data_IF_870485229233
#
_entry.id   IF_870485229233
#
_cell.length_a   1.000
_cell.length_b   1.000
_cell.length_c   1.000
_cell.angle_alpha   90.00
_cell.angle_beta   90.00
_cell.angle_gamma   90.00
#
_symmetry.space_group_name_H-M   'P 1'
#
loop_
_entity.id
_entity.type
_entity.pdbx_description
1 polymer ?
#
# COMPACT_ATOMS: atom_id res chain seq x y z
N UNK A 1 4.38 -11.99 8.02
CA UNK A 1 3.14 -12.53 7.25
C UNK A 1 1.91 -12.63 8.29
N UNK A 2 2.19 -13.77 9.71
CA UNK A 2 1.51 -14.04 10.74
C UNK A 2 1.17 -12.63 11.30
N UNK A 3 1.55 -12.15 11.81
CA UNK A 3 1.61 -10.65 12.70
C UNK A 3 0.81 -9.85 11.85
N UNK A 4 1.39 -9.24 10.77
CA UNK A 4 0.83 -8.24 9.91
C UNK A 4 -0.43 -8.59 8.94
N UNK A 5 -0.25 -9.68 8.15
CA UNK A 5 -1.38 -9.49 7.53
C UNK A 5 -2.26 -10.74 8.19
N UNK A 6 -2.22 -11.75 8.82
CA UNK A 6 -3.19 -12.87 9.29
C UNK A 6 -3.89 -11.57 10.68
N UNK A 7 -3.11 -10.64 10.98
CA UNK A 7 -3.65 -9.95 12.12
C UNK A 7 -4.28 -9.23 11.12
N UNK A 8 -4.69 -8.47 10.43
CA UNK A 8 -5.28 -7.38 9.57
C UNK A 8 -6.44 -8.60 9.13
N UNK A 9 -6.66 -9.63 8.71
CA UNK A 9 -7.47 -10.67 8.17
C UNK A 9 -8.40 -11.02 9.36
N UNK A 10 -7.52 -11.58 10.55
CA UNK A 10 -8.49 -11.79 11.54
C UNK A 10 -9.29 -10.73 13.00
N UNK A 11 -8.86 -9.65 12.69
CA UNK A 11 -9.13 -8.59 13.21
C UNK A 11 -10.78 -8.33 12.44
N UNK A 12 -10.46 -8.05 11.62
CA UNK A 12 -11.54 -7.70 10.18
C UNK A 12 -12.83 -8.69 10.60
N UNK A 13 -12.24 -10.25 10.75
CA UNK A 13 -12.74 -11.28 10.35
C UNK A 13 -13.84 -10.89 11.43
N UNK A 14 -12.98 -11.08 12.47
CA UNK A 14 -13.93 -10.77 14.06
C UNK A 14 -14.93 -9.56 14.09
N UNK A 15 -14.76 -8.03 13.36
CA UNK A 15 -15.60 -7.26 13.67
C UNK A 15 -16.80 -7.35 12.55
N UNK A 16 -16.40 -7.90 11.93
CA UNK A 16 -17.52 -7.88 10.02
C UNK A 16 -18.85 -8.55 10.63
N UNK A 17 -18.67 -9.23 11.47
CA UNK A 17 -20.60 -9.57 11.78
C UNK A 17 -21.24 -8.64 12.75
N UNK A 18 -20.59 -8.20 13.51
CA UNK A 18 -20.99 -6.78 13.98
C UNK A 18 -21.11 -5.64 13.23
N UNK A 19 -20.59 -4.88 12.57
CA UNK A 19 -20.28 -4.33 11.20
C UNK A 19 -21.13 -4.35 10.34
N UNK A 20 -21.71 -5.58 9.94
CA UNK A 20 -22.87 -5.65 9.36
C UNK A 20 -24.06 -5.58 9.71
N UNK A 21 -24.39 -6.26 11.21
CA UNK A 21 -25.52 -6.02 11.89
C UNK A 21 -25.89 -4.33 11.99
N UNK A 22 -24.71 -3.61 12.08
CA UNK A 22 -25.34 -2.36 12.56
C UNK A 22 -25.24 -1.32 11.54
N UNK A 23 -25.23 -1.46 9.77
CA UNK A 23 -24.86 -1.20 9.20
C UNK A 23 -24.03 0.12 9.29
N UNK A 24 -22.95 0.03 10.17
CA UNK A 24 -21.85 1.06 10.23
C UNK A 24 -21.08 0.18 10.66
N UNK A 25 -19.49 0.84 9.71
CA UNK A 25 -18.50 0.83 10.68
C UNK A 25 -17.46 0.96 9.66
N UNK A 26 -15.90 1.90 10.10
CA UNK A 26 -14.58 2.65 9.78
C UNK A 26 -13.68 1.40 9.92
N UNK A 27 -12.99 0.45 8.96
CA UNK A 27 -11.65 0.11 8.72
C UNK A 27 -10.57 0.83 8.42
N UNK A 28 -9.52 1.22 9.12
CA UNK A 28 -8.03 1.93 9.03
C UNK A 28 -6.95 0.97 8.89
N UNK A 29 -6.42 0.43 8.08
CA UNK A 29 -5.57 -0.87 8.18
C UNK A 29 -4.07 0.08 7.80
N UNK A 30 -3.09 -0.71 7.85
CA UNK A 30 -1.51 -0.08 7.83
C UNK A 30 -0.66 -0.85 6.95
N UNK A 31 -0.60 -0.51 5.68
CA UNK A 31 0.84 -0.69 4.96
C UNK A 31 1.83 0.23 5.04
N UNK A 32 3.01 0.29 4.25
CA UNK A 32 4.61 0.84 4.07
C UNK A 32 4.61 1.57 3.02
N UNK A 33 5.24 2.74 3.00
CA UNK A 33 6.08 2.59 1.47
C UNK A 33 6.93 1.66 0.84
N UNK A 34 7.66 0.48 2.32
CA UNK A 34 8.34 -0.36 1.96
C UNK A 34 7.98 -1.43 0.96
N UNK A 35 6.53 -1.42 0.83
CA UNK A 35 5.93 -2.31 -0.18
C UNK A 35 6.12 -2.21 -1.25
N UNK A 36 6.57 -0.63 -2.04
CA UNK A 36 6.35 -0.21 -3.18
C UNK A 36 8.11 0.28 -3.71
N UNK A 37 8.82 0.42 -2.59
CA UNK A 37 9.71 1.00 -3.38
C UNK A 37 11.26 -0.31 -3.12
N UNK A 38 11.47 -0.09 -4.65
CA UNK A 38 12.62 -1.00 -4.92
C UNK A 38 14.16 -1.37 -3.79
N UNK A 39 14.08 0.26 -3.32
CA UNK A 39 15.43 0.85 -2.50
C UNK A 39 14.94 0.31 -1.37
N UNK A 40 14.60 -0.57 -0.71
CA UNK A 40 14.65 -1.02 0.66
C UNK A 40 14.58 -2.70 0.50
N UNK A 41 15.85 -3.22 0.40
CA UNK A 41 16.05 -4.42 -0.14
C UNK A 41 16.44 -5.57 1.56
N UNK A 42 16.07 -6.67 1.16
CA UNK A 42 16.17 -7.67 2.35
C UNK A 42 14.41 -7.58 3.03
N UNK A 43 13.42 -7.23 2.83
CA UNK A 43 12.02 -7.04 3.28
C UNK A 43 11.29 -7.89 2.41
N UNK A 44 11.45 -8.49 1.30
CA UNK A 44 10.42 -8.87 0.69
C UNK A 44 9.24 -9.85 1.32
N UNK A 45 9.45 -10.49 2.84
CA UNK A 45 8.70 -10.73 3.48
C UNK A 45 7.38 -9.86 4.04
N UNK A 46 8.45 -8.65 4.88
CA UNK A 46 7.23 -7.68 5.19
C UNK A 46 6.95 -6.62 3.75
N UNK A 47 7.63 -6.72 2.80
CA UNK A 47 6.65 -5.95 1.60
C UNK A 47 5.59 -6.73 0.91
N UNK A 48 5.58 -7.97 1.05
CA UNK A 48 4.58 -9.22 0.85
C UNK A 48 3.44 -9.01 1.95
N UNK A 49 3.54 -8.83 3.46
CA UNK A 49 2.61 -8.61 4.22
C UNK A 49 1.99 -7.31 4.11
N UNK A 50 2.39 -6.07 3.40
CA UNK A 50 2.32 -4.74 3.37
C UNK A 50 1.06 -4.52 2.21
N UNK A 51 1.82 -5.25 1.17
CA UNK A 51 0.73 -5.18 -0.06
C UNK A 51 -0.18 -6.34 -0.26
N UNK A 52 -0.28 -7.20 0.37
CA UNK A 52 -1.12 -8.03 1.03
C UNK A 52 -2.84 -7.39 1.72
N UNK A 53 -1.89 -6.20 2.17
CA UNK A 53 -2.84 -5.60 3.61
C UNK A 53 -3.86 -4.86 2.59
N UNK A 54 -3.54 -4.12 1.50
CA UNK A 54 -3.77 -3.52 0.32
C UNK A 54 -4.54 -4.11 -0.24
N UNK A 55 -4.25 -5.21 -0.67
CA UNK A 55 -5.30 -6.12 -1.54
C UNK A 55 -6.61 -6.39 -0.55
N UNK A 56 -6.05 -6.70 0.63
CA UNK A 56 -7.48 -7.06 1.89
C UNK A 56 -8.21 -5.70 1.51
N UNK A 57 -7.41 -4.62 2.12
CA UNK A 57 -8.62 -3.70 2.07
C UNK A 57 -9.73 -3.05 1.15
N UNK A 58 -9.19 -3.34 -0.46
CA UNK A 58 -9.69 -3.43 -1.19
C UNK A 58 -10.91 -4.38 -1.49
N UNK A 59 -10.78 -5.33 -1.16
CA UNK A 59 -11.77 -6.66 -0.98
C UNK A 59 -12.91 -6.05 0.20
N UNK A 60 -12.38 -6.25 1.25
CA UNK A 60 -13.12 -5.85 2.25
C UNK A 60 -13.89 -4.51 2.17
N UNK A 61 -13.81 -3.35 1.35
CA UNK A 61 -13.93 -2.72 0.98
C UNK A 61 -15.68 -2.97 0.03
N UNK A 62 -15.13 -3.30 -0.75
CA UNK A 62 -16.07 -4.29 -1.80
C UNK A 62 -17.49 -5.29 -1.08
N UNK A 63 -17.26 -5.80 -0.50
CA UNK A 63 -17.75 -6.67 0.28
C UNK A 63 -18.78 -6.36 1.24
N UNK A 64 -18.36 -5.64 1.96
CA UNK A 64 -18.58 -4.69 3.68
C UNK A 64 -19.47 -3.66 2.94
N UNK A 65 -19.41 -2.65 1.86
CA UNK A 65 -19.81 -1.50 1.24
C UNK A 65 -21.31 -1.40 1.19
N UNK A 66 -21.76 -2.13 1.04
CA UNK A 66 -23.10 -2.98 0.80
C UNK A 66 -24.36 -2.55 2.66
N UNK A 67 -23.81 -2.77 3.55
CA UNK A 67 -23.30 -2.60 5.00
C UNK A 67 -23.27 -0.95 5.39
N UNK A 68 -22.48 0.06 4.92
CA UNK A 68 -22.35 1.21 5.15
C UNK A 68 -20.96 1.06 5.97
N UNK A 69 -20.13 -0.10 5.88
CA UNK A 69 -18.66 -0.16 6.23
C UNK A 69 -17.65 0.49 4.91
N UNK A 70 -17.01 1.43 5.56
CA UNK A 70 -15.55 1.61 5.03
C UNK A 70 -14.25 0.87 5.32
N UNK A 71 -13.82 0.44 4.63
CA UNK A 71 -12.56 0.08 4.51
C UNK A 71 -11.60 0.93 3.87
N UNK A 72 -10.64 1.78 4.74
CA UNK A 72 -9.65 2.34 3.77
C UNK A 72 -7.95 1.54 4.23
N UNK A 73 -6.68 2.49 3.72
CA UNK A 73 -5.32 2.16 3.61
C UNK A 73 -4.63 3.06 4.30
N UNK A 74 -3.62 3.23 4.95
CA UNK A 74 -2.45 4.53 5.03
C UNK A 74 -1.27 3.61 5.19
N UNK A 75 -0.35 3.87 4.53
CA UNK A 75 0.66 4.54 4.46
C UNK A 75 2.02 5.17 5.10
N UNK A 76 1.87 5.22 6.13
CA UNK A 76 2.80 6.21 7.19
C UNK A 76 4.16 6.06 7.39
N UNK A 77 4.60 7.44 7.16
CA UNK A 77 6.48 7.62 7.56
C UNK A 77 5.96 8.57 8.29
N UNK A 78 7.01 8.31 9.78
CA UNK A 78 6.92 8.53 10.80
C UNK A 78 8.35 7.76 11.69
N UNK A 79 9.11 8.94 12.31
CA UNK A 79 9.95 8.49 12.90
C UNK A 79 9.36 7.83 14.32
N UNK A 80 9.98 6.37 13.93
CA UNK A 80 9.42 5.50 14.97
C UNK A 80 10.72 4.79 15.61
N UNK A 81 10.56 3.98 16.60
CA UNK A 81 12.20 3.17 17.03
C UNK A 81 11.94 1.93 16.19
N UNK A 82 10.81 1.98 15.33
CA UNK A 82 10.62 1.05 14.40
C UNK A 82 11.74 0.73 12.91
N UNK A 83 11.80 1.71 12.50
CA UNK A 83 12.65 2.62 11.37
C UNK A 83 14.48 2.80 11.37
N UNK A 84 14.76 2.35 12.54
CA UNK A 84 16.51 3.04 12.36
C UNK A 84 17.29 1.83 13.09
N UNK A 85 18.37 1.30 12.28
CA UNK A 85 19.32 0.69 12.32
C UNK A 85 20.87 1.73 12.68
N UNK A 86 21.50 0.97 14.20
CA UNK A 86 22.36 2.16 14.02
C UNK A 86 23.35 2.71 13.44
N UNK A 87 23.48 1.80 12.21
CA UNK A 87 24.36 2.51 10.99
C UNK A 87 23.84 3.79 10.21
N UNK A 88 22.07 3.70 10.28
CA UNK A 88 22.01 4.26 9.26
C UNK A 88 21.64 5.88 9.97
N UNK A 89 21.80 5.62 11.46
CA UNK A 89 22.03 6.72 12.24
C UNK A 89 23.18 7.55 12.06
N UNK A 90 24.19 6.96 11.92
CA UNK A 90 25.39 7.74 11.48
C UNK A 90 25.78 7.72 9.93
N UNK A 91 25.23 7.70 9.33
CA UNK A 91 25.62 7.91 7.84
C UNK A 91 24.38 9.38 6.86
N UNK A 92 23.46 9.40 7.96
CA UNK A 92 22.28 10.21 7.17
C UNK A 92 21.98 11.01 8.19
N UNK A 93 22.56 12.07 8.77
CA UNK A 93 22.63 12.85 10.04
C UNK A 93 21.14 14.03 10.19
N UNK A 94 21.18 14.47 8.97
CA UNK A 94 20.35 15.52 8.73
C UNK A 94 18.82 15.02 8.23
N UNK A 95 18.90 13.73 7.58
CA UNK A 95 17.37 13.22 7.21
C UNK A 95 17.49 11.91 8.29
N UNK A 96 18.01 11.79 9.06
CA UNK A 96 17.75 11.39 10.35
C UNK A 96 17.36 12.80 11.56
N UNK A 97 17.84 14.40 11.38
CA UNK A 97 17.13 15.23 12.16
C UNK A 97 15.48 15.65 11.73
N UNK A 98 15.15 15.15 10.14
CA UNK A 98 14.02 15.77 9.64
C UNK A 98 13.20 14.04 10.02
N UNK A 99 13.26 13.21 10.13
CA UNK A 99 12.64 12.13 10.55
C UNK A 99 12.20 12.18 12.36
N UNK A 100 12.86 12.47 13.05
CA UNK A 100 13.02 12.97 14.61
C UNK A 100 11.76 13.91 14.89
N UNK A 101 11.88 14.75 13.81
CA UNK A 101 10.67 15.98 13.85
C UNK A 101 9.52 15.41 13.10
N UNK A 102 9.04 13.83 12.67
CA UNK A 102 7.82 13.27 12.03
C UNK A 102 7.45 12.52 12.97
N UNK A 103 6.05 12.91 14.19
CA UNK A 103 6.48 12.18 15.03
C UNK A 103 4.67 11.04 14.68
N UNK A 104 4.53 10.05 15.62
CA UNK A 104 3.11 9.50 15.11
C UNK A 104 1.78 10.01 15.26
N UNK A 105 2.00 11.49 16.11
CA UNK A 105 0.99 11.78 15.99
C UNK A 105 0.71 13.05 15.03
N UNK A 106 1.45 13.11 13.71
CA UNK A 106 1.60 14.06 12.71
C UNK A 106 0.41 12.56 12.09
N UNK A 107 0.60 11.28 11.97
CA UNK A 107 -0.26 10.28 11.12
C UNK A 107 -1.88 10.51 11.61
N UNK A 108 -2.10 10.80 13.24
CA UNK A 108 -3.24 10.64 14.22
C UNK A 108 -4.53 11.66 13.04
N UNK A 109 -4.91 12.40 12.86
CA UNK A 109 -5.04 13.71 12.27
C UNK A 109 -5.77 12.93 11.21
N UNK A 110 -5.40 12.04 10.24
CA UNK A 110 -6.21 11.32 8.86
C UNK A 110 -6.50 10.20 9.58
N UNK A 111 -6.05 9.63 10.50
CA UNK A 111 -6.84 8.07 10.87
C UNK A 111 -8.51 8.57 11.54
N UNK A 112 -7.80 9.63 12.00
CA UNK A 112 -9.17 10.00 12.55
C UNK A 112 -10.43 10.62 12.28
N UNK A 113 -9.98 11.57 11.07
CA UNK A 113 -10.65 12.04 9.85
C UNK A 113 -11.37 10.93 8.97
N UNK A 114 -10.83 9.41 8.82
CA UNK A 114 -10.79 8.03 8.24
C UNK A 114 -12.21 7.52 9.16
N UNK A 115 -11.74 7.88 10.08
CA UNK A 115 -12.93 7.26 10.90
C UNK A 115 -14.08 7.92 11.02
N UNK A 116 -14.38 9.32 10.76
CA UNK A 116 -15.24 10.05 10.83
C UNK A 116 -16.74 10.07 9.78
N UNK A 117 -17.94 10.09 9.90
CA UNK A 117 -18.65 10.45 9.07
C UNK A 117 -18.67 11.12 7.83
N UNK A 118 -17.73 11.93 8.00
CA UNK A 118 -17.23 12.82 6.43
C UNK A 118 -16.26 12.56 5.70
N UNK A 119 -15.96 10.71 5.99
CA UNK A 119 -15.40 9.82 5.40
C UNK A 119 -16.25 9.08 4.50
N UNK A 120 -17.56 8.77 5.17
CA UNK A 120 -18.52 7.99 4.52
C UNK A 120 -18.32 7.63 2.80
N UNK A 121 -18.10 8.48 2.24
CA UNK A 121 -17.80 8.40 0.62
C UNK A 121 -16.20 7.87 0.49
N UNK A 122 -15.56 7.92 1.44
CA UNK A 122 -13.88 7.25 1.15
C UNK A 122 -13.98 6.03 1.89
N UNK A 123 -14.25 5.11 0.42
CA UNK A 123 -13.93 3.26 0.93
C UNK A 123 -12.77 2.86 -0.51
N UNK A 124 -11.96 1.71 0.08
CA UNK A 124 -10.91 1.17 -0.70
C UNK A 124 -9.95 1.94 -1.58
N UNK A 125 -10.02 3.30 -0.55
CA UNK A 125 -8.64 3.86 -1.00
C UNK A 125 -7.28 3.59 -0.19
N UNK A 126 -6.12 4.07 -0.27
CA UNK A 126 -5.05 3.75 0.42
C UNK A 126 -4.31 5.35 -0.04
N UNK A 127 -4.03 5.77 0.99
CA UNK A 127 -2.90 7.23 1.27
C UNK A 127 -1.57 7.22 2.15
N UNK A 128 -1.01 8.17 1.22
CA UNK A 128 0.55 8.16 2.21
C UNK A 128 -0.02 9.31 3.36
N UNK A 129 0.96 9.53 4.04
CA UNK A 129 0.68 10.41 5.34
C UNK A 129 1.97 10.46 5.77
N UNK A 130 2.49 11.31 6.16
CA UNK A 130 3.44 12.27 7.19
C UNK A 130 3.20 13.90 7.26
N UNK A 131 3.92 14.00 8.04
CA UNK A 131 4.10 15.54 8.68
C UNK A 131 4.12 16.21 7.23
N UNK A 132 2.82 17.05 7.76
CA UNK A 132 2.17 18.10 5.98
C UNK A 132 2.10 17.78 4.89
N UNK A 133 1.72 16.31 4.85
CA UNK A 133 1.79 16.07 3.18
C UNK A 133 1.08 14.61 3.67
N UNK A 134 -0.05 14.62 2.78
CA UNK A 134 -1.21 13.94 2.99
C UNK A 134 -0.99 13.25 0.89
N UNK A 135 -0.90 12.37 0.63
CA UNK A 135 -1.49 11.92 -0.27
C UNK A 135 -2.27 10.60 -0.67
N UNK A 136 -2.60 10.45 -2.33
CA UNK A 136 -3.65 9.77 -2.69
C UNK A 136 -2.93 8.12 -3.27
N UNK A 137 -2.66 7.43 -3.00
CA UNK A 137 -2.43 6.28 -3.64
C UNK A 137 -3.37 5.98 -5.42
N UNK A 138 -2.96 5.99 -6.58
CA UNK A 138 -4.10 5.14 -7.31
C UNK A 138 -4.31 3.91 -7.28
N UNK A 139 -5.01 3.38 -7.84
CA UNK A 139 -5.50 2.42 -7.74
C UNK A 139 -4.41 1.30 -8.90
N UNK A 140 -4.12 0.62 -9.01
CA UNK A 140 -3.77 -0.58 -10.05
C UNK A 140 -5.32 -0.47 -11.29
N UNK A 141 -4.20 -0.34 -12.76
CA UNK A 141 -4.89 -0.11 -14.16
C UNK A 141 -4.28 -0.43 -14.54
N UNK A 142 -5.21 -1.02 -15.86
CA UNK A 142 -4.28 -1.79 -17.10
C UNK A 142 -3.42 -0.11 -17.97
N UNK A 143 -2.02 -0.32 -17.54
CA UNK A 143 -1.44 0.79 -18.35
C UNK A 143 -1.37 1.10 -20.05
N UNK A 144 -0.71 -0.98 -20.60
CA UNK A 144 -0.75 -0.96 -21.67
C UNK A 144 -1.53 -2.10 -22.18
N UNK A 145 -2.14 -2.53 -22.79
CA UNK A 145 -2.96 -3.62 -24.02
C UNK A 145 -2.47 -3.74 -25.28
N UNK A 146 -2.54 -4.92 -25.63
CA UNK A 146 -2.44 -5.29 -27.17
C UNK A 146 -3.35 -6.03 -27.32
N UNK A 147 -4.43 -6.17 -27.90
CA UNK A 147 -5.69 -6.72 -28.80
C UNK A 147 -5.71 -7.04 -29.96
N UNK A 148 -6.28 -8.20 -30.03
CA UNK A 148 -5.95 -9.43 -31.38
C UNK A 148 -7.36 -10.35 -31.47
N UNK A 149 -7.66 -11.05 -32.75
CA UNK A 149 -8.60 -12.03 -32.69
C UNK A 149 -7.76 -13.01 -32.49
N UNK A 150 -8.48 -14.16 -31.96
CA UNK A 150 -7.84 -15.46 -31.29
C UNK A 150 -6.53 -15.21 -30.10
N UNK A 151 -6.22 -16.50 -30.35
CA UNK A 151 -4.88 -16.36 -29.16
C UNK A 151 -3.73 -16.15 -29.65
N UNK A 152 -2.96 -15.68 -28.86
CA UNK A 152 -1.39 -15.26 -29.17
C UNK A 152 -0.52 -16.50 -29.06
N UNK A 153 0.52 -16.52 -30.37
CA UNK A 153 1.90 -17.58 -30.45
C UNK A 153 3.06 -17.03 -30.23
N UNK A 154 3.88 -17.68 -29.60
CA UNK A 154 5.14 -17.82 -28.93
C UNK A 154 5.93 -16.57 -29.83
N UNK A 155 5.71 -16.72 -31.71
CA UNK A 155 6.48 -16.38 -32.52
C UNK A 155 5.95 -14.82 -32.15
N UNK A 156 4.62 -14.11 -32.38
CA UNK A 156 4.30 -12.93 -32.09
C UNK A 156 4.31 -12.55 -31.14
N UNK A 157 4.66 -12.93 -29.77
CA UNK A 157 5.44 -11.98 -28.67
C UNK A 157 6.34 -12.11 -28.56
N UNK A 158 7.74 -13.08 -29.14
CA UNK A 158 8.93 -12.06 -28.99
C UNK A 158 8.78 -11.35 -30.50
N UNK A 159 7.75 -11.17 -31.32
CA UNK A 159 8.20 -9.96 -32.46
C UNK A 159 7.90 -8.70 -31.61
N UNK A 160 6.31 -8.74 -31.06
CA UNK A 160 5.47 -7.31 -30.34
C UNK A 160 6.08 -6.94 -29.19
N UNK A 161 6.04 -7.87 -28.25
CA UNK A 161 6.51 -7.25 -26.82
C UNK A 161 7.46 -6.36 -27.02
N UNK A 162 8.87 -6.99 -27.55
CA UNK A 162 9.96 -5.79 -27.47
C UNK A 162 9.54 -4.27 -27.46
N UNK A 163 8.98 -4.36 -28.69
CA UNK A 163 8.65 -2.94 -29.18
C UNK A 163 7.58 -2.22 -28.99
N UNK A 164 6.89 -2.86 -28.60
CA UNK A 164 5.51 -2.37 -27.76
C UNK A 164 5.40 -2.43 -26.58
N UNK A 165 4.94 -3.19 -25.84
CA UNK A 165 4.66 -3.69 -24.19
C UNK A 165 6.04 -3.35 -23.27
N UNK A 166 6.67 -3.52 -23.86
CA UNK A 166 8.18 -3.35 -22.82
C UNK A 166 9.70 -2.33 -23.61
N UNK A 167 8.63 -1.34 -24.64
CA UNK A 167 9.30 -0.29 -25.01
C UNK A 167 9.26 0.67 -24.18
N UNK A 168 10.57 1.20 -23.88
CA UNK A 168 10.61 2.40 -22.30
C UNK A 168 10.36 1.91 -21.24
N UNK A 169 10.42 0.35 -20.61
CA UNK A 169 10.23 -0.50 -19.61
C UNK A 169 11.80 0.08 -19.03
N UNK A 170 12.08 0.29 -17.95
CA UNK A 170 13.57 0.29 -17.03
C UNK A 170 13.37 -1.03 -16.09
N UNK A 171 14.25 -1.93 -16.40
CA UNK A 171 14.35 -2.61 -15.42
C UNK A 171 14.68 -1.71 -13.61
N UNK A 172 14.15 -1.60 -13.06
CA UNK A 172 14.46 -1.04 -11.60
C UNK A 172 15.67 -1.13 -11.03
N UNK A 173 16.23 -2.78 -11.02
CA UNK A 173 17.41 -3.20 -10.49
C UNK A 173 18.27 -3.75 -11.19
N UNK A 174 18.60 -3.45 -12.42
CA UNK A 174 19.59 -4.28 -13.29
C UNK A 174 20.57 -4.85 -12.91
N UNK A 175 21.52 -6.04 -12.92
CA UNK A 175 22.79 -6.52 -12.61
C UNK A 175 23.74 -5.37 -12.86
N UNK A 176 24.56 -5.31 -11.27
CA UNK A 176 25.97 -4.48 -11.81
C UNK A 176 26.61 -4.98 -13.22
N UNK A 177 27.57 -3.58 -13.91
CA UNK A 177 28.25 -4.88 -14.94
C UNK A 177 29.20 -5.75 -13.87
N UNK A 178 29.26 -6.42 -15.29
CA UNK A 178 30.63 -7.56 -14.44
C UNK A 178 31.99 -7.01 -14.49
#
# INVERSE_FOLDING_TARGET
>A
LKVHLYGHFYTIRAVSPLFRQQRYGRIINTSSVAGLNATTYGQANYGAAKEGIVGLTRKVARDMGRYGVTCNCIRPNAGTRLTLSDEMRKSRREAMARFEQMKPEDIAPLVVWLASDDAVNVNGRTFYVERGRIGLYSEPVLEKQLVKAGGWTIDELFMFIPVTMTKELLNPDPPQPK
#
